data_IF_632175859950
#
_entry.id   IF_632175859950
#
_cell.length_a   1.000
_cell.length_b   1.000
_cell.length_c   1.000
_cell.angle_alpha   90.00
_cell.angle_beta   90.00
_cell.angle_gamma   90.00
#
_symmetry.space_group_name_H-M   'P 1'
#
loop_
_entity.id
_entity.type
_entity.pdbx_description
1 polymer ?
#
# COMPACT_ATOMS: atom_id res chain seq x y z
N UNK A 1 4.09 25.74 -21.65
CA UNK A 1 4.46 25.51 -20.22
C UNK A 1 3.28 24.78 -19.43
N UNK A 2 3.22 24.02 -19.14
CA UNK A 2 2.68 23.20 -17.82
C UNK A 2 2.38 23.89 -16.41
N UNK A 3 1.61 24.06 -16.39
CA UNK A 3 1.49 24.60 -14.56
C UNK A 3 2.14 22.92 -13.82
N UNK A 4 2.85 23.12 -13.05
CA UNK A 4 3.64 22.29 -12.09
C UNK A 4 2.73 21.86 -10.66
N UNK A 5 0.87 22.03 -11.14
CA UNK A 5 0.00 21.76 -10.24
C UNK A 5 -0.33 20.23 -9.77
N UNK A 6 -0.29 19.92 -8.49
CA UNK A 6 -0.88 19.21 -8.13
C UNK A 6 -2.26 18.44 -8.79
N UNK A 7 -1.76 17.07 -9.61
CA UNK A 7 -3.23 16.64 -9.69
C UNK A 7 -3.51 15.14 -9.58
N UNK A 8 -2.72 14.72 -8.82
CA UNK A 8 -2.91 13.44 -8.25
C UNK A 8 -2.23 12.93 -7.05
N UNK A 9 -2.57 11.74 -6.46
CA UNK A 9 -1.15 11.38 -5.20
C UNK A 9 -1.85 9.77 -5.63
N UNK A 10 -1.05 8.85 -5.62
CA UNK A 10 -1.36 7.20 -5.29
C UNK A 10 -0.60 6.85 -3.63
N UNK A 11 -1.60 5.74 -3.37
CA UNK A 11 -1.26 5.46 -2.22
C UNK A 11 -0.27 3.93 -2.07
N UNK A 12 0.74 3.88 -1.61
CA UNK A 12 1.44 3.40 -1.44
C UNK A 12 1.95 2.65 0.05
N UNK A 13 1.48 1.01 -0.08
CA UNK A 13 2.05 0.16 1.10
C UNK A 13 3.30 -0.33 1.17
N UNK A 14 3.71 0.16 2.68
CA UNK A 14 5.34 -0.42 2.87
C UNK A 14 5.00 -1.54 4.41
N UNK A 15 5.71 -2.09 4.19
CA UNK A 15 6.19 -3.17 5.03
C UNK A 15 7.64 -2.93 6.10
N UNK A 16 7.61 -2.59 6.99
CA UNK A 16 8.41 -2.75 8.02
C UNK A 16 8.30 -3.97 9.17
N UNK A 17 9.06 -5.03 9.03
CA UNK A 17 9.18 -6.15 9.91
C UNK A 17 10.73 -5.84 10.64
N UNK A 18 10.34 -6.10 11.89
CA UNK A 18 11.39 -6.48 13.23
C UNK A 18 12.81 -7.34 12.59
N UNK A 19 12.54 -8.79 11.87
CA UNK A 19 13.34 -9.34 11.53
C UNK A 19 13.60 -9.65 10.45
N UNK A 20 12.91 -8.96 8.70
CA UNK A 20 13.24 -8.97 7.67
C UNK A 20 13.56 -7.66 7.61
N UNK A 21 13.30 -6.54 8.00
CA UNK A 21 13.77 -5.12 7.44
C UNK A 21 12.41 -4.59 6.59
N UNK A 22 12.68 -3.56 5.96
CA UNK A 22 11.77 -3.80 4.65
C UNK A 22 11.70 -4.64 3.77
N UNK A 23 10.60 -4.82 3.83
CA UNK A 23 10.16 -6.18 2.85
C UNK A 23 9.48 -5.43 1.17
N UNK A 24 9.83 -5.41 0.56
CA UNK A 24 9.45 -4.96 -1.13
C UNK A 24 8.17 -5.70 -1.14
N UNK A 25 6.85 -4.73 -1.85
CA UNK A 25 5.52 -4.93 -1.76
C UNK A 25 5.59 -5.66 -2.75
N UNK A 26 6.44 -6.01 -3.31
CA UNK A 26 6.44 -7.61 -4.66
C UNK A 26 6.74 -8.56 -4.28
N UNK A 27 7.23 -9.01 -2.92
CA UNK A 27 7.93 -10.11 -2.23
C UNK A 27 6.51 -10.36 -1.28
N UNK A 28 5.61 -9.20 -0.96
CA UNK A 28 4.39 -9.49 -0.09
C UNK A 28 3.24 -10.25 -0.88
N UNK A 29 2.92 -8.82 -1.69
CA UNK A 29 1.76 -8.85 -2.35
C UNK A 29 1.51 -10.39 -3.08
N UNK A 30 1.95 -11.03 -3.75
CA UNK A 30 1.70 -12.11 -4.31
C UNK A 30 1.15 -13.42 -2.89
N UNK A 31 2.12 -13.46 -1.61
CA UNK A 31 1.97 -13.84 -0.64
C UNK A 31 -0.09 -13.95 -0.41
N UNK A 32 0.04 -12.12 -0.07
CA UNK A 32 -0.86 -11.45 0.49
C UNK A 32 -2.39 -11.57 -0.44
N UNK A 33 -2.41 -12.19 -1.89
CA UNK A 33 -3.58 -12.12 -3.15
C UNK A 33 -4.05 -13.79 -2.47
N UNK A 34 -2.58 -14.81 -2.32
CA UNK A 34 -3.15 -16.27 -1.96
C UNK A 34 -3.75 -16.85 -1.21
N UNK A 35 -2.99 -15.58 -0.28
CA UNK A 35 -3.60 -15.58 1.49
C UNK A 35 -5.13 -15.21 1.27
N UNK A 36 -5.47 -14.55 0.63
CA UNK A 36 -7.21 -13.66 0.69
C UNK A 36 -6.75 -12.83 1.46
N UNK A 37 -5.61 -11.64 2.04
CA UNK A 37 -5.28 -10.75 2.90
C UNK A 37 -5.28 -9.65 1.46
N UNK A 38 -5.27 -9.86 0.47
CA UNK A 38 -5.23 -8.24 0.08
C UNK A 38 -6.62 -7.77 -0.63
N UNK A 39 -7.93 -8.89 -0.10
CA UNK A 39 -9.31 -8.24 -0.27
C UNK A 39 -9.59 -6.57 0.79
N UNK A 40 -10.54 -6.47 0.46
CA UNK A 40 -10.75 -4.37 1.18
C UNK A 40 -11.21 -4.58 2.16
N UNK A 41 -11.32 -5.43 3.31
CA UNK A 41 -11.83 -5.88 4.56
C UNK A 41 -10.18 -5.99 5.45
N UNK A 42 -9.23 -5.97 5.19
CA UNK A 42 -7.57 -6.54 5.17
C UNK A 42 -7.03 -5.39 4.95
N UNK A 43 -5.27 -5.67 3.91
CA UNK A 43 -4.53 -4.35 3.41
C UNK A 43 -4.92 -3.49 2.96
N UNK A 44 -6.23 -4.03 1.97
CA UNK A 44 -7.12 -2.80 1.38
C UNK A 44 -7.38 -1.80 2.19
N UNK A 45 -8.38 -2.00 3.16
CA UNK A 45 -8.70 -1.20 3.99
C UNK A 45 -7.51 -0.74 4.78
N UNK A 46 -6.27 -0.54 5.05
CA UNK A 46 -5.36 -0.03 5.91
C UNK A 46 -4.85 0.59 4.79
N UNK A 47 -4.49 0.58 3.53
CA UNK A 47 -4.32 1.41 2.51
C UNK A 47 -5.28 2.39 2.38
N UNK A 48 -6.61 2.01 2.03
CA UNK A 48 -7.93 2.96 1.88
C UNK A 48 -8.39 3.90 3.11
N UNK A 49 -8.17 3.32 4.52
CA UNK A 49 -8.75 4.29 5.19
C UNK A 49 -7.29 5.32 5.68
N UNK A 50 -6.15 4.94 5.71
CA UNK A 50 -4.65 6.02 5.80
C UNK A 50 -4.72 6.67 4.69
N UNK A 51 -5.16 6.95 3.41
CA UNK A 51 -5.13 7.51 2.65
C UNK A 51 -6.25 9.04 2.41
N UNK A 52 -7.48 8.31 2.80
CA UNK A 52 -8.79 9.38 2.94
C UNK A 52 -8.66 10.26 4.20
N UNK A 53 -8.12 9.60 5.32
CA UNK A 53 -8.30 10.10 6.66
C UNK A 53 -6.82 10.77 7.42
N UNK A 54 -6.29 11.49 5.99
CA UNK A 54 -5.45 12.55 6.07
C UNK A 54 -5.38 13.84 5.55
#
# INVERSE_FOLDING_TARGET
MGTNRLVGVEALIRWDNKELGSVSPTDFIPIAEELGLIIPKRIGEIVYGTSFFK
#
